data_IF_125826127406
#
_entry.id   IF_125826127406
#
_cell.length_a   1.000
_cell.length_b   1.000
_cell.length_c   1.000
_cell.angle_alpha   90.00
_cell.angle_beta   90.00
_cell.angle_gamma   90.00
#
_symmetry.space_group_name_H-M   'P 1'
#
loop_
_entity.id
_entity.type
_entity.pdbx_description
1 polymer ?
#
# COMPACT_ATOMS: atom_id res chain seq x y z
N UNK A 1 -16.42 12.24 23.15
CA UNK A 1 -16.44 12.01 21.81
C UNK A 1 -18.04 12.71 21.15
N UNK A 2 -17.86 13.18 20.28
CA UNK A 2 -18.90 13.27 18.88
C UNK A 2 -19.38 12.22 18.56
N UNK A 3 -20.84 12.37 17.47
CA UNK A 3 -21.02 11.45 16.86
C UNK A 3 -20.31 11.13 15.34
N UNK A 4 -19.12 11.75 15.56
CA UNK A 4 -18.07 11.57 14.09
C UNK A 4 -17.45 10.84 14.94
N UNK A 5 -17.25 10.23 15.71
CA UNK A 5 -15.85 9.09 16.35
C UNK A 5 -15.06 9.52 16.61
N UNK A 6 -14.83 10.99 16.16
CA UNK A 6 -13.53 11.54 16.68
C UNK A 6 -12.93 11.46 18.29
N UNK A 7 -11.78 11.82 18.18
CA UNK A 7 -10.72 11.81 19.59
C UNK A 7 -10.39 13.09 19.30
N UNK A 8 -10.63 13.87 20.48
CA UNK A 8 -10.11 14.81 21.20
C UNK A 8 -8.97 15.00 21.71
N UNK A 9 -8.04 15.46 22.36
CA UNK A 9 -7.07 15.04 23.20
C UNK A 9 -7.53 16.42 24.66
N UNK A 10 -8.14 14.77 25.07
CA UNK A 10 -8.54 15.34 26.57
C UNK A 10 -7.36 15.51 27.56
N UNK A 11 -7.40 17.11 28.44
CA UNK A 11 -6.62 17.66 29.12
C UNK A 11 -6.41 17.22 30.18
N UNK A 12 -6.32 15.61 30.21
CA UNK A 12 -5.74 15.15 30.72
C UNK A 12 -6.03 13.43 29.97
N UNK A 13 -4.44 13.01 29.62
CA UNK A 13 -4.10 11.81 29.07
C UNK A 13 -4.77 10.40 29.35
N UNK A 14 -5.78 10.66 29.01
CA UNK A 14 -6.28 9.12 29.15
C UNK A 14 -6.99 8.89 27.46
N UNK A 15 -7.02 7.21 27.40
CA UNK A 15 -8.09 7.06 25.82
C UNK A 15 -8.79 6.56 25.84
N UNK A 16 -9.73 6.77 25.68
CA UNK A 16 -11.50 6.51 25.44
C UNK A 16 -11.76 5.99 24.64
N UNK A 17 -12.00 4.21 24.12
CA UNK A 17 -12.64 3.58 23.68
C UNK A 17 -14.60 3.80 23.86
N UNK A 18 -15.14 4.38 22.59
CA UNK A 18 -16.71 4.37 23.07
C UNK A 18 -17.18 3.01 22.70
N UNK A 19 -18.48 2.58 23.76
CA UNK A 19 -18.90 1.00 23.50
C UNK A 19 -19.14 1.17 22.16
N UNK A 20 -19.61 2.33 21.79
CA UNK A 20 -20.28 2.06 20.02
C UNK A 20 -19.07 2.17 19.09
N UNK A 21 -17.36 2.43 19.40
CA UNK A 21 -16.36 2.51 19.04
C UNK A 21 -16.01 1.47 17.51
N UNK A 22 -16.11 1.40 16.56
CA UNK A 22 -15.69 0.24 15.96
C UNK A 22 -14.30 -0.17 15.42
N UNK A 23 -13.73 -1.29 15.48
CA UNK A 23 -12.61 -2.10 15.69
C UNK A 23 -11.85 -1.35 14.39
N UNK A 24 -12.60 -1.14 13.16
CA UNK A 24 -12.16 -0.60 12.10
C UNK A 24 -11.30 0.72 12.73
N UNK A 25 -12.21 2.07 13.31
CA UNK A 25 -11.34 3.22 13.66
C UNK A 25 -10.16 2.73 14.53
N UNK A 26 -10.07 1.76 15.53
CA UNK A 26 -8.95 1.59 16.58
C UNK A 26 -7.96 1.29 15.74
N UNK A 27 -8.03 0.46 14.66
CA UNK A 27 -6.90 0.04 13.91
C UNK A 27 -6.78 0.46 13.06
N UNK A 28 -7.47 1.66 12.22
CA UNK A 28 -6.81 3.09 11.77
C UNK A 28 -5.85 3.85 12.88
N UNK A 29 -6.63 4.22 13.96
CA UNK A 29 -5.62 4.94 14.67
C UNK A 29 -4.00 3.87 14.99
N UNK A 30 -4.25 2.97 15.40
CA UNK A 30 -3.08 1.63 15.86
C UNK A 30 -1.98 1.87 14.43
N UNK A 31 -2.32 2.20 13.03
CA UNK A 31 -1.75 1.83 12.09
C UNK A 31 -1.04 3.64 11.67
N UNK A 32 -1.31 4.27 12.18
CA UNK A 32 -0.48 5.90 12.69
C UNK A 32 0.65 5.82 13.87
N UNK A 33 0.05 4.86 14.35
CA UNK A 33 1.48 4.41 15.36
C UNK A 33 2.51 3.74 15.00
N UNK A 34 1.91 2.92 14.20
CA UNK A 34 3.52 2.00 13.37
C UNK A 34 3.29 3.28 12.10
N UNK A 35 3.11 4.32 12.02
CA UNK A 35 3.94 5.29 10.98
C UNK A 35 3.03 5.40 9.72
N UNK A 36 1.69 4.43 9.46
CA UNK A 36 0.72 4.43 8.66
C UNK A 36 0.49 5.60 7.96
N UNK A 37 -0.18 5.83 6.80
CA UNK A 37 -1.04 7.29 6.11
C UNK A 37 -1.99 6.54 6.39
N UNK A 38 -3.03 7.60 6.08
CA UNK A 38 -4.31 7.39 5.42
C UNK A 38 -4.13 7.19 3.80
N UNK A 39 -5.01 6.08 3.59
CA UNK A 39 -5.26 5.67 2.38
C UNK A 39 -6.04 6.88 1.54
N UNK A 40 -6.26 7.02 0.45
CA UNK A 40 -6.35 8.10 -0.81
C UNK A 40 -6.72 7.05 -2.16
N UNK A 41 -7.90 7.79 -2.66
CA UNK A 41 -7.72 7.73 -4.22
C UNK A 41 -7.10 8.74 -4.86
N UNK A 42 -6.77 8.43 -5.86
CA UNK A 42 -6.96 9.81 -7.04
C UNK A 42 -7.96 10.50 -7.71
N UNK A 43 -9.20 9.98 -7.42
CA UNK A 43 -10.26 11.16 -7.36
C UNK A 43 -10.24 12.77 -7.26
N UNK A 44 -9.75 13.71 -7.80
CA UNK A 44 -10.03 14.53 -7.65
C UNK A 44 -11.32 15.26 -7.36
N UNK A 45 -12.32 15.21 -7.66
CA UNK A 45 -13.64 15.34 -7.17
C UNK A 45 -14.21 14.92 -5.64
N UNK A 46 -13.73 13.72 -4.87
CA UNK A 46 -13.90 13.06 -4.09
C UNK A 46 -12.99 14.02 -2.89
N UNK A 47 -13.76 14.81 -2.19
CA UNK A 47 -13.18 15.10 -0.70
C UNK A 47 -14.30 14.96 0.65
N UNK A 48 -14.00 14.09 1.82
CA UNK A 48 -15.22 14.00 2.77
C UNK A 48 -15.50 15.40 3.52
N UNK A 49 -16.67 15.19 3.93
CA UNK A 49 -16.89 16.71 4.57
C UNK A 49 -16.07 17.20 5.20
N UNK A 50 -15.46 16.28 6.47
CA UNK A 50 -14.79 17.32 7.18
C UNK A 50 -13.53 17.84 6.53
N UNK A 51 -13.46 19.54 7.51
CA UNK A 51 -12.72 20.54 6.80
C UNK A 51 -11.24 20.39 6.92
N UNK A 52 -11.10 19.18 7.60
CA UNK A 52 -9.36 19.11 7.26
C UNK A 52 -8.91 17.88 6.36
N UNK A 53 -9.86 16.92 6.34
CA UNK A 53 -9.65 15.82 4.89
C UNK A 53 -9.37 16.74 3.54
N UNK A 54 -8.44 16.03 2.97
CA UNK A 54 -7.29 16.14 1.74
C UNK A 54 -8.32 15.37 0.40
N UNK A 55 -8.43 15.79 -0.78
CA UNK A 55 -9.07 15.52 -1.86
C UNK A 55 -8.24 14.09 -1.79
N UNK A 56 -9.29 13.35 -2.25
CA UNK A 56 -9.13 11.52 -2.23
C UNK A 56 -8.77 10.58 -0.67
N UNK A 57 -8.58 11.33 0.22
CA UNK A 57 -8.41 11.17 1.33
C UNK A 57 -9.50 10.02 2.07
N UNK A 58 -9.18 8.80 2.50
CA UNK A 58 -10.24 7.79 2.87
C UNK A 58 -11.00 7.67 1.74
N UNK A 59 -10.57 7.74 0.95
CA UNK A 59 -11.50 6.74 -0.51
C UNK A 59 -10.97 5.73 -1.05
N UNK A 60 -9.91 4.95 0.00
CA UNK A 60 -9.69 3.40 -0.53
C UNK A 60 -10.43 2.56 0.37
N UNK A 61 -11.68 2.66 0.17
CA UNK A 61 -13.03 1.43 1.01
C UNK A 61 -12.56 -0.11 1.51
N UNK A 62 -11.69 -0.35 0.44
CA UNK A 62 -11.41 -1.77 0.91
C UNK A 62 -10.01 -1.51 1.63
N UNK A 63 -9.07 -0.45 2.18
CA UNK A 63 -7.68 -0.56 3.23
C UNK A 63 -8.47 -0.19 5.09
N UNK A 64 -7.91 -0.83 5.80
CA UNK A 64 -8.47 0.02 6.82
C UNK A 64 -7.63 1.00 7.20
N UNK A 65 -6.87 1.63 5.89
CA UNK A 65 -6.39 2.77 6.51
C UNK A 65 -7.32 4.34 5.64
N UNK A 66 -8.61 3.56 5.01
CA UNK A 66 -9.36 5.21 5.04
C UNK A 66 -10.52 4.64 6.62
N UNK A 67 -10.13 4.83 7.75
CA UNK A 67 -11.09 4.79 8.89
C UNK A 67 -12.16 4.23 9.14
N UNK A 68 -13.15 5.43 9.15
CA UNK A 68 -14.93 4.77 9.24
C UNK A 68 -15.44 4.64 7.72
N UNK A 69 -14.82 5.42 7.03
CA UNK A 69 -15.01 4.95 5.08
C UNK A 69 -14.41 4.01 4.74
N UNK A 70 -14.92 2.00 5.25
CA UNK A 70 -14.29 1.48 4.73
C UNK A 70 -15.40 0.27 4.38
N UNK A 71 -15.00 -0.83 3.78
CA UNK A 71 -16.05 -2.05 3.74
C UNK A 71 -15.89 -2.74 4.69
N UNK A 72 -16.59 -2.28 6.04
CA UNK A 72 -17.28 -2.95 7.65
C UNK A 72 -18.38 -3.72 7.42
N UNK A 73 -18.00 -4.56 8.66
CA UNK A 73 -19.06 -5.71 9.39
C UNK A 73 -19.36 -5.25 10.58
N UNK A 74 -20.51 -5.42 11.21
CA UNK A 74 -21.08 -5.33 12.62
C UNK A 74 -20.49 -6.70 13.16
N UNK A 75 -20.08 -6.51 13.78
CA UNK A 75 -19.58 -8.23 14.84
C UNK A 75 -19.99 -7.63 15.98
N UNK A 76 -19.94 -9.05 16.84
CA UNK A 76 -20.14 -9.02 18.29
C UNK A 76 -19.30 -7.57 19.25
N UNK A 77 -17.87 -7.55 18.53
CA UNK A 77 -16.40 -6.31 18.57
C UNK A 77 -17.45 -5.64 18.25
N UNK A 78 -18.48 -5.01 18.16
CA UNK A 78 -18.30 -3.55 16.86
C UNK A 78 -18.22 -3.48 15.62
N UNK A 79 -17.83 -2.55 14.79
CA UNK A 79 -17.66 -2.36 12.95
C UNK A 79 -16.15 -2.84 12.81
N UNK A 80 -16.13 -4.34 12.23
CA UNK A 80 -14.94 -4.30 11.31
C UNK A 80 -14.70 -4.33 10.03
N UNK A 81 -13.88 -3.59 9.64
CA UNK A 81 -13.02 -3.08 8.27
C UNK A 81 -12.51 -4.22 8.05
N UNK A 82 -11.79 -4.19 6.53
CA UNK A 82 -10.89 -4.90 5.58
C UNK A 82 -9.37 -4.59 6.17
N UNK A 83 -8.51 -5.78 5.81
CA UNK A 83 -7.04 -5.70 5.54
C UNK A 83 -6.29 -4.76 5.10
N UNK A 84 -5.39 -4.50 5.70
CA UNK A 84 -4.61 -3.36 5.14
C UNK A 84 -3.99 -3.50 3.80
N UNK A 85 -3.80 -2.54 2.65
CA UNK A 85 -3.58 -2.70 1.90
C UNK A 85 -1.78 -3.21 0.94
N UNK A 86 -1.30 -3.38 -0.21
CA UNK A 86 0.00 -4.24 -0.33
C UNK A 86 0.79 -3.28 -0.40
N UNK A 87 0.47 -1.87 -0.58
CA UNK A 87 1.23 -0.60 0.38
C UNK A 87 1.56 -0.70 1.06
N UNK A 88 0.72 -0.79 2.04
CA UNK A 88 1.49 -0.88 3.50
C UNK A 88 1.97 -2.06 4.15
N UNK A 89 1.00 -3.28 3.89
CA UNK A 89 1.78 -4.43 3.99
C UNK A 89 3.16 -4.47 3.53
N UNK A 90 3.31 -4.08 2.43
CA UNK A 90 4.73 -3.81 2.08
C UNK A 90 5.94 -2.75 2.76
N UNK A 91 5.22 -1.90 3.28
CA UNK A 91 6.02 -0.86 4.08
C UNK A 91 6.60 -1.31 5.70
N UNK A 92 5.65 -2.48 5.95
CA UNK A 92 5.84 -2.89 7.41
C UNK A 92 6.70 -3.91 6.51
N UNK A 93 7.13 -4.85 5.81
CA UNK A 93 7.63 -5.76 5.50
C UNK A 93 6.98 -6.94 5.77
N UNK A 94 5.18 -6.98 5.97
CA UNK A 94 4.77 -8.31 6.39
C UNK A 94 4.21 -8.95 4.87
N UNK A 95 4.67 -8.78 4.22
CA UNK A 95 4.62 -9.56 2.47
C UNK A 95 6.49 -9.96 2.40
N UNK A 96 6.78 -11.32 2.21
CA UNK A 96 7.74 -11.97 1.94
C UNK A 96 8.57 -11.43 0.54
N UNK A 97 9.52 -11.28 0.36
CA UNK A 97 10.07 -10.25 -0.95
C UNK A 97 10.09 -11.25 -1.78
N UNK A 98 9.98 -12.87 -1.65
CA UNK A 98 9.94 -13.59 -3.01
C UNK A 98 8.02 -13.39 -3.52
N UNK A 99 7.59 -12.75 -2.90
CA UNK A 99 5.95 -13.04 -3.31
C UNK A 99 5.48 -11.39 -3.93
N UNK A 100 6.71 -10.56 -3.98
CA UNK A 100 6.94 -8.88 -4.56
C UNK A 100 7.51 -8.94 -5.94
N UNK A 101 6.99 -9.26 -6.96
CA UNK A 101 7.49 -9.18 -8.19
C UNK A 101 7.06 -7.64 -8.80
N UNK A 102 8.63 -7.32 -9.03
CA UNK A 102 9.41 -6.08 -9.85
C UNK A 102 9.38 -5.73 -11.29
N UNK A 103 8.22 -5.69 -12.06
CA UNK A 103 8.43 -5.69 -13.48
C UNK A 103 10.14 -4.26 -14.30
N UNK A 104 10.27 -4.47 -15.09
CA UNK A 104 11.46 -4.34 -15.92
C UNK A 104 12.47 -4.14 -14.98
N UNK A 105 12.94 -4.51 -14.10
CA UNK A 105 14.42 -5.49 -13.20
C UNK A 105 15.32 -6.33 -14.43
N UNK A 106 14.77 -6.73 -15.23
CA UNK A 106 15.45 -7.95 -16.25
C UNK A 106 15.83 -7.00 -17.39
N UNK A 107 15.17 -5.47 -17.79
CA UNK A 107 15.40 -5.08 -19.20
C UNK A 107 13.84 -4.92 -19.90
N UNK A 108 13.12 -6.20 -19.32
CA UNK A 108 11.84 -6.38 -20.44
C UNK A 108 11.50 -5.26 -20.24
N UNK A 109 10.30 -5.09 -21.65
CA UNK A 109 9.38 -3.72 -21.72
C UNK A 109 8.06 -4.39 -22.05
N UNK A 110 7.38 -6.27 -22.03
CA UNK A 110 6.63 -6.02 -21.77
C UNK A 110 6.45 -7.79 -21.14
N UNK A 111 5.57 -8.24 -20.87
CA UNK A 111 5.34 -9.26 -19.49
C UNK A 111 3.75 -9.57 -19.34
N UNK A 112 3.36 -10.80 -19.56
CA UNK A 112 2.35 -11.43 -18.58
C UNK A 112 2.35 -12.36 -17.68
N UNK A 113 1.90 -11.75 -16.55
CA UNK A 113 2.30 -12.33 -15.25
C UNK A 113 1.03 -13.18 -14.45
N UNK A 114 1.54 -14.09 -13.79
CA UNK A 114 0.08 -14.37 -12.88
C UNK A 114 0.29 -13.95 -11.70
N UNK A 115 -0.77 -13.10 -10.82
CA UNK A 115 -0.73 -12.73 -10.02
C UNK A 115 -1.94 -13.59 -9.27
N UNK A 116 -1.24 -13.65 -7.87
CA UNK A 116 -2.33 -14.11 -7.02
C UNK A 116 -2.69 -13.26 -5.51
N UNK A 117 -3.51 -14.15 -5.03
CA UNK A 117 -4.24 -12.85 -3.70
C UNK A 117 -3.24 -12.15 -2.46
N UNK A 118 -3.56 -11.71 -1.98
CA UNK A 118 -2.57 -11.22 -1.25
C UNK A 118 -2.51 -11.71 0.48
N UNK A 119 -3.38 -12.13 0.80
CA UNK A 119 -3.57 -12.64 2.27
C UNK A 119 -3.87 -13.95 1.97
N UNK A 120 -4.09 -14.55 1.13
CA UNK A 120 -3.91 -16.24 1.20
C UNK A 120 -3.32 -16.81 -0.26
N UNK A 121 -1.86 -16.48 -0.29
CA UNK A 121 -1.27 -16.76 -1.70
C UNK A 121 -1.39 -18.22 -2.35
N UNK A 122 -1.72 -18.44 -3.21
CA UNK A 122 -1.35 -19.92 -4.54
C UNK A 122 0.37 -19.75 -4.50
N UNK A 123 0.85 -20.41 -4.19
CA UNK A 123 2.13 -21.06 -4.42
C UNK A 123 2.67 -20.82 -5.87
N UNK A 124 4.06 -20.39 -5.92
CA UNK A 124 4.59 -19.66 -7.10
C UNK A 124 4.19 -18.45 -8.19
N UNK A 125 3.39 -17.95 -7.39
CA UNK A 125 3.11 -16.64 -7.89
C UNK A 125 3.22 -15.52 -6.97
N UNK A 126 3.51 -14.38 -7.38
CA UNK A 126 3.81 -13.62 -6.95
C UNK A 126 2.36 -12.60 -6.38
N UNK A 127 2.28 -12.17 -5.14
CA UNK A 127 1.17 -11.66 -4.19
C UNK A 127 1.48 -10.12 -4.71
N UNK A 128 1.99 -9.25 -5.35
CA UNK A 128 2.47 -7.91 -5.50
C UNK A 128 2.73 -7.62 -6.33
N UNK A 129 2.40 -6.80 -7.23
CA UNK A 129 2.80 -6.63 -8.73
C UNK A 129 3.75 -5.12 -8.55
N UNK A 130 4.64 -4.76 -8.91
CA UNK A 130 5.16 -3.49 -8.61
C UNK A 130 6.03 -3.14 -10.37
N UNK A 131 5.48 -2.11 -10.57
CA UNK A 131 5.55 -1.45 -12.30
C UNK A 131 5.83 -0.14 -11.88
N UNK A 132 7.26 -0.07 -11.67
CA UNK A 132 7.95 1.47 -12.06
C UNK A 132 7.49 1.97 -13.09
N UNK A 133 6.86 3.94 -12.72
CA UNK A 133 6.57 4.51 -13.93
C UNK A 133 7.23 5.72 -14.05
N UNK A 134 8.40 6.74 -13.13
CA UNK A 134 9.49 7.02 -13.33
C UNK A 134 10.29 6.88 -13.40
N UNK A 135 11.53 6.84 -14.36
CA UNK A 135 12.93 6.40 -14.28
C UNK A 135 13.90 7.59 -13.51
N UNK A 136 13.31 8.95 -13.18
CA UNK A 136 13.77 9.34 -12.39
C UNK A 136 13.51 9.30 -11.07
N UNK A 137 12.28 8.58 -10.40
CA UNK A 137 11.87 8.41 -8.83
C UNK A 137 11.40 7.05 -9.00
N UNK A 138 12.31 6.25 -8.55
CA UNK A 138 12.19 4.49 -8.35
C UNK A 138 10.99 4.68 -7.37
N UNK A 139 10.25 5.37 -6.51
CA UNK A 139 9.74 5.06 -5.74
C UNK A 139 8.00 5.83 -6.09
N UNK A 140 8.47 6.39 -7.19
CA UNK A 140 6.97 6.37 -8.06
C UNK A 140 6.31 5.21 -9.20
N UNK A 141 5.59 4.76 -8.94
CA UNK A 141 5.35 3.60 -9.30
C UNK A 141 3.63 2.71 -9.40
N UNK A 142 3.32 1.76 -10.02
CA UNK A 142 2.01 1.16 -9.64
C UNK A 142 2.44 -0.17 -9.13
N UNK A 143 1.05 -0.06 -8.23
CA UNK A 143 1.30 -1.28 -7.29
C UNK A 143 0.06 -2.54 -7.58
N UNK A 144 -0.13 -3.78 -7.76
CA UNK A 144 -0.95 -4.14 -8.23
C UNK A 144 -1.59 -5.24 -7.02
N UNK A 145 -2.48 -5.71 -6.66
CA UNK A 145 -2.87 -6.35 -5.66
C UNK A 145 -4.22 -7.57 -6.27
N UNK A 146 -3.92 -8.62 -5.70
CA UNK A 146 -5.55 -8.67 -5.67
C UNK A 146 -6.02 -9.11 -4.18
N UNK A 147 -7.39 -8.80 -4.16
CA UNK A 147 -7.88 -9.28 -2.58
C UNK A 147 -9.41 -10.81 -3.15
N UNK A 148 -9.38 -11.12 -2.31
CA UNK A 148 -10.80 -12.16 -2.02
C UNK A 148 -11.64 -11.68 -0.93
N UNK A 149 -13.25 -11.32 -1.12
CA UNK A 149 -13.67 -11.31 -0.47
C UNK A 149 -14.58 -12.49 0.47
N UNK A 150 -12.83 -12.28 1.57
CA UNK A 150 -13.41 -13.28 2.52
C UNK A 150 -12.32 -12.80 4.16
N UNK A 151 -12.41 -13.53 4.99
CA UNK A 151 -11.77 -13.24 6.41
C UNK A 151 -12.26 -11.89 6.83
N UNK A 152 -10.88 -10.93 6.75
CA UNK A 152 -11.03 -9.89 7.01
C UNK A 152 -11.63 -8.63 5.92
N UNK A 153 -11.84 -9.10 4.58
CA UNK A 153 -11.83 -8.37 3.18
C UNK A 153 -13.45 -8.99 3.40
N UNK A 154 -14.00 -9.74 4.15
CA UNK A 154 -15.32 -10.61 3.86
C UNK A 154 -16.72 -9.55 3.64
N UNK A 155 -16.15 -8.03 3.72
CA UNK A 155 -17.32 -7.37 3.32
C UNK A 155 -17.02 -6.39 1.59
N UNK A 156 -16.02 -6.91 0.76
CA UNK A 156 -16.11 -6.69 -0.34
C UNK A 156 -17.34 -7.24 -0.88
N UNK A 157 -17.77 -6.29 -1.68
CA UNK A 157 -18.70 -6.71 -3.01
C UNK A 157 -18.38 -7.83 -3.93
N UNK A 158 -17.62 -8.10 -4.44
CA UNK A 158 -16.66 -8.39 -5.00
C UNK A 158 -15.67 -9.08 -4.86
N UNK A 159 -14.23 -10.66 -5.08
CA UNK A 159 -13.42 -10.30 -5.51
C UNK A 159 -12.70 -9.16 -6.58
N UNK A 160 -11.60 -8.91 -6.26
CA UNK A 160 -10.94 -7.48 -6.85
C UNK A 160 -9.54 -7.58 -6.59
N UNK A 161 -9.19 -6.83 -8.33
CA UNK A 161 -7.90 -6.34 -8.28
C UNK A 161 -7.76 -4.51 -8.08
N UNK A 162 -6.70 -4.55 -7.38
CA UNK A 162 -6.45 -3.37 -7.00
C UNK A 162 -5.00 -2.53 -7.49
N UNK A 163 -5.51 -1.62 -8.34
CA UNK A 163 -3.91 -0.55 -8.83
C UNK A 163 -4.10 0.56 -8.26
N UNK A 164 -3.03 0.91 -7.48
CA UNK A 164 -2.27 1.58 -6.67
C UNK A 164 -1.14 2.71 -7.43
N UNK A 165 -1.49 4.07 -7.35
CA UNK A 165 -0.45 4.73 -7.92
C UNK A 165 0.47 5.07 -6.87
N UNK A 166 1.36 4.36 -6.40
CA UNK A 166 2.63 5.36 -5.44
C UNK A 166 3.56 6.26 -5.68
N UNK A 167 3.42 7.51 -5.20
CA UNK A 167 4.02 8.93 -5.51
C UNK A 167 3.98 9.65 -4.35
N UNK A 168 4.65 10.79 -4.69
CA UNK A 168 5.45 11.43 -3.46
C UNK A 168 4.10 12.42 -3.13
N UNK A 169 3.52 12.74 -1.95
CA UNK A 169 2.73 13.66 -1.70
C UNK A 169 2.98 14.94 -2.04
N UNK A 170 2.21 15.62 -2.76
CA UNK A 170 2.39 16.79 -3.75
C UNK A 170 2.33 18.19 -2.44
N UNK A 171 1.42 17.63 -1.45
CA UNK A 171 1.70 18.53 -0.01
C UNK A 171 2.95 18.61 0.88
N UNK A 172 3.81 17.51 0.67
CA UNK A 172 5.10 17.61 1.65
C UNK A 172 6.26 18.06 1.16
N UNK A 173 6.38 18.35 1.55
CA UNK A 173 8.07 19.47 1.14
C UNK A 173 9.11 18.70 1.34
N UNK A 174 8.96 17.41 2.36
CA UNK A 174 9.73 16.09 2.62
C UNK A 174 9.66 15.08 1.63
N UNK A 175 10.36 14.37 1.27
CA UNK A 175 9.99 13.16 0.15
C UNK A 175 9.30 11.92 1.60
N UNK A 176 7.73 12.44 1.05
CA UNK A 176 6.83 11.52 1.37
C UNK A 176 6.21 10.85 0.48
N UNK A 177 5.94 9.49 0.49
CA UNK A 177 5.17 8.72 -0.56
C UNK A 177 3.63 8.32 0.01
N UNK A 178 2.59 8.14 -0.68
CA UNK A 178 1.48 7.77 -0.33
C UNK A 178 1.12 6.61 -1.49
N UNK A 179 0.32 6.09 -1.48
CA UNK A 179 -0.53 4.72 -2.51
C UNK A 179 -1.60 5.94 -2.61
N UNK A 180 -2.36 5.80 -3.78
CA UNK A 180 -3.17 6.50 -4.49
C UNK A 180 -4.13 4.91 -5.18
N UNK A 181 -5.25 4.97 -4.64
CA UNK A 181 -6.07 3.66 -5.57
C UNK A 181 -6.62 4.22 -7.09
N UNK A 182 -6.36 4.02 -7.68
CA UNK A 182 -7.05 4.36 -9.08
C UNK A 182 -8.52 3.79 -9.76
N UNK A 183 -8.80 4.83 -9.19
CA UNK A 183 -10.51 4.85 -9.56
C UNK A 183 -11.03 4.86 -10.98
N UNK A 184 -12.05 4.11 -11.45
CA UNK A 184 -12.92 4.77 -12.61
C UNK A 184 -13.60 6.06 -12.26
N UNK A 185 -13.85 6.65 -13.91
CA UNK A 185 -14.53 7.62 -13.60
C UNK A 185 -15.65 7.85 -14.05
N UNK A 186 -16.35 7.20 -13.02
CA UNK A 186 -17.66 6.74 -13.53
C UNK A 186 -18.50 6.55 -12.30
N UNK A 187 -20.20 6.17 -12.16
CA UNK A 187 -20.80 5.96 -10.99
C UNK A 187 -20.52 4.80 -10.12
N UNK A 188 -20.20 3.91 -10.29
CA UNK A 188 -19.99 2.98 -9.36
C UNK A 188 -18.20 3.01 -8.90
N UNK A 189 -17.18 4.11 -9.38
CA UNK A 189 -16.20 4.60 -8.87
C UNK A 189 -15.07 3.12 -7.95
N UNK A 190 -15.56 2.13 -9.46
CA UNK A 190 -14.68 1.37 -8.85
C UNK A 190 -13.32 0.77 -8.93
N UNK A 191 -12.47 0.21 -8.31
CA UNK A 191 -10.52 0.58 -8.81
C UNK A 191 -10.94 -0.30 -10.42
N UNK A 192 -9.79 0.46 -10.90
CA UNK A 192 -9.96 0.46 -12.40
C UNK A 192 -9.26 -0.69 -12.77
N UNK A 193 -9.25 -1.76 -13.32
CA UNK A 193 -8.75 -2.87 -14.49
C UNK A 193 -7.61 -2.58 -15.33
N UNK A 194 -7.20 -1.08 -15.93
CA UNK A 194 -6.87 -0.06 -16.96
C UNK A 194 -5.78 0.65 -16.52
N UNK A 195 -4.35 0.77 -17.00
CA UNK A 195 -3.51 1.91 -17.20
C UNK A 195 -3.25 2.02 -18.02
N UNK A 196 -2.97 3.30 -19.07
CA UNK A 196 -1.87 3.66 -19.95
C UNK A 196 -1.67 5.37 -19.30
N UNK A 197 -0.79 5.67 -18.60
CA UNK A 197 -0.07 7.14 -18.44
C UNK A 197 1.37 6.60 -18.08
N UNK A 198 2.35 7.46 -18.38
CA UNK A 198 3.24 7.44 -17.69
C UNK A 198 4.20 6.89 -18.27
N UNK A 199 4.16 6.31 -19.56
CA UNK A 199 4.86 5.11 -20.12
C UNK A 199 4.71 3.90 -20.20
N UNK A 200 3.41 3.63 -19.22
CA UNK A 200 3.07 2.18 -18.69
C UNK A 200 1.58 1.81 -19.18
N UNK A 201 1.37 0.65 -19.60
CA UNK A 201 0.44 -0.12 -20.09
C UNK A 201 0.31 -1.27 -18.67
N UNK A 202 -1.22 -1.07 -18.00
CA UNK A 202 -1.48 -2.47 -17.50
C UNK A 202 -2.82 -2.80 -17.81
N UNK A 203 -3.32 -4.00 -17.98
CA UNK A 203 -4.35 -4.71 -17.76
C UNK A 203 -4.62 -6.18 -17.37
N UNK A 204 -5.88 -5.90 -16.31
CA UNK A 204 -6.09 -7.18 -15.67
C UNK A 204 -6.83 -8.20 -16.51
N UNK A 205 -7.16 -9.24 -16.45
CA UNK A 205 -7.56 -10.30 -16.74
C UNK A 205 -8.85 -10.73 -15.76
N UNK A 206 -9.35 -11.40 -16.11
CA UNK A 206 -10.86 -11.91 -14.94
C UNK A 206 -9.88 -12.93 -14.21
N UNK A 207 -10.60 -12.96 -12.90
CA UNK A 207 -10.05 -13.66 -11.40
C UNK A 207 -10.09 -14.88 -11.84
N UNK A 208 -9.12 -15.98 -11.89
CA UNK A 208 -9.74 -17.35 -11.63
C UNK A 208 -10.13 -17.82 -10.24
N UNK A 209 -11.24 -17.77 -9.74
CA UNK A 209 -11.46 -18.45 -8.46
C UNK A 209 -10.92 -19.37 -8.00
N UNK A 210 -10.81 -20.68 -9.06
CA UNK A 210 -10.27 -22.17 -8.71
C UNK A 210 -8.83 -21.81 -8.32
N UNK A 211 -7.98 -21.76 -9.34
CA UNK A 211 -6.60 -21.10 -9.00
C UNK A 211 -5.82 -20.24 -8.25
N UNK A 212 -7.00 -19.07 -7.93
CA UNK A 212 -6.85 -17.87 -7.22
C UNK A 212 -5.70 -17.05 -7.94
N UNK A 213 -5.75 -17.22 -8.91
CA UNK A 213 -4.95 -16.23 -9.68
C UNK A 213 -5.63 -15.23 -10.73
N UNK A 214 -5.12 -14.09 -11.32
CA UNK A 214 -5.54 -13.24 -12.26
C UNK A 214 -4.01 -12.72 -13.30
N UNK A 215 -4.48 -12.83 -14.90
CA UNK A 215 -3.51 -12.42 -15.20
C UNK A 215 -3.47 -11.03 -15.53
N UNK A 216 -2.09 -10.70 -15.38
CA UNK A 216 -1.88 -8.86 -15.38
C UNK A 216 -0.72 -8.67 -16.79
N UNK A 217 -1.64 -8.32 -17.80
CA UNK A 217 -0.36 -7.80 -18.72
C UNK A 217 0.19 -6.45 -18.35
N UNK A 218 1.98 -6.23 -18.81
CA UNK A 218 2.17 -4.95 -18.88
C UNK A 218 3.15 -4.55 -19.53
N UNK A 219 3.22 -3.35 -19.91
CA UNK A 219 4.07 -2.63 -21.24
C UNK A 219 4.73 -1.92 -20.52
N UNK A 220 5.85 -1.29 -20.80
CA UNK A 220 6.50 -0.04 -20.55
C UNK A 220 7.22 0.51 -21.36
N UNK A 221 7.47 1.96 -21.67
CA UNK A 221 8.31 2.60 -22.68
C UNK A 221 9.64 2.81 -21.80
N UNK A 222 9.61 2.48 -20.89
CA UNK A 222 10.76 2.88 -19.63
C UNK A 222 11.34 1.81 -18.73
N UNK A 223 11.90 0.52 -19.09
CA UNK A 223 12.35 -0.20 -18.43
C UNK A 223 13.12 0.41 -17.68
N UNK A 224 13.05 -0.35 -16.46
CA UNK A 224 14.01 0.25 -15.16
C UNK A 224 15.08 -1.38 -15.31
N UNK A 225 15.79 -0.87 -16.55
CA UNK A 225 16.99 -1.91 -16.21
C UNK A 225 18.06 -1.33 -14.87
N UNK A 226 18.25 -2.49 -13.81
CA UNK A 226 19.30 -2.47 -13.10
C UNK A 226 20.58 -1.83 -13.65
N UNK A 227 20.71 -1.12 -13.93
CA UNK A 227 22.45 -0.31 -13.75
C UNK A 227 23.09 -0.38 -12.47
N UNK A 228 24.46 -0.28 -12.64
CA UNK A 228 24.98 -0.77 -11.12
C UNK A 228 24.91 0.82 -10.49
N UNK A 229 24.55 2.00 -11.58
CA UNK A 229 23.88 3.08 -10.73
C UNK A 229 22.63 3.34 -9.77
N UNK A 230 21.77 2.46 -10.42
CA UNK A 230 20.38 2.20 -9.87
C UNK A 230 21.07 1.44 -8.68
N UNK A 231 21.44 0.19 -8.56
CA UNK A 231 21.71 -0.07 -7.62
C UNK A 231 22.36 0.93 -6.47
N UNK A 232 23.51 1.74 -6.50
CA UNK A 232 24.23 2.08 -5.50
C UNK A 232 22.69 3.63 -5.29
N UNK A 233 22.07 3.45 -6.04
CA UNK A 233 20.78 4.74 -5.72
C UNK A 233 19.55 4.71 -4.40
N UNK A 234 19.60 2.76 -4.81
CA UNK A 234 18.53 2.31 -3.67
C UNK A 234 19.55 1.98 -2.64
N UNK A 235 20.51 1.45 -2.50
CA UNK A 235 21.28 1.26 -1.55
C UNK A 235 21.46 3.08 -0.62
N UNK A 236 21.72 3.76 -1.43
CA UNK A 236 21.67 5.40 -1.04
C UNK A 236 20.68 5.57 0.09
N UNK A 237 19.50 4.94 -0.74
CA UNK A 237 18.12 5.84 -0.29
C UNK A 237 17.53 4.56 1.19
N UNK A 238 18.01 3.20 1.15
CA UNK A 238 18.10 2.25 2.31
C UNK A 238 18.81 2.61 3.20
N UNK A 239 20.31 3.03 2.92
CA UNK A 239 20.85 3.96 4.70
C UNK A 239 20.30 5.32 4.94
N UNK A 240 19.23 6.00 3.90
CA UNK A 240 18.87 7.45 4.71
C UNK A 240 17.53 7.25 5.52
N UNK A 241 16.90 5.82 5.02
CA UNK A 241 16.18 5.33 5.55
C UNK A 241 16.19 4.94 7.11
N UNK A 242 17.37 3.93 7.04
CA UNK A 242 17.92 3.74 7.89
C UNK A 242 18.75 4.67 9.13
N UNK A 243 19.11 5.73 8.35
CA UNK A 243 19.24 6.89 9.12
C UNK A 243 18.34 7.77 9.93
N UNK A 244 17.13 7.52 9.53
CA UNK A 244 16.09 8.36 10.23
C UNK A 244 15.51 7.83 11.15
N UNK A 245 15.03 6.35 10.95
CA UNK A 245 14.99 5.40 11.99
C UNK A 245 16.11 5.42 13.24
N UNK A 246 17.36 5.71 12.95
CA UNK A 246 18.51 5.46 13.57
C UNK A 246 18.48 6.81 14.85
N UNK A 247 17.50 7.77 14.16
CA UNK A 247 17.54 9.47 14.90
C UNK A 247 16.28 9.11 15.98
N UNK A 248 15.55 8.22 16.22
CA UNK A 248 14.28 8.23 16.64
C UNK A 248 14.70 6.39 18.14
N UNK A 249 15.37 5.93 18.33
CA UNK A 249 15.60 4.58 18.75
C UNK A 249 16.53 5.05 20.13
N UNK A 250 16.32 4.15 20.61
CA UNK A 250 17.75 3.33 22.45
C UNK A 250 18.82 3.10 21.21
N UNK A 251 20.11 3.24 22.30
CA UNK A 251 21.25 3.32 21.30
C UNK A 251 21.46 1.43 21.43
N UNK A 252 20.57 0.45 21.94
CA UNK A 252 20.76 -0.78 22.30
C UNK A 252 20.47 -1.46 20.66
N UNK A 253 19.22 -0.67 20.32
CA UNK A 253 18.25 -1.39 19.00
C UNK A 253 19.40 -0.66 17.84
N UNK A 254 19.75 0.17 17.99
CA UNK A 254 21.29 0.84 17.25
C UNK A 254 21.93 -0.19 16.68
N UNK A 255 22.46 -0.78 17.70
CA UNK A 255 23.45 -1.92 18.10
C UNK A 255 23.09 -3.11 16.85
N UNK A 256 22.23 -4.20 17.33
CA UNK A 256 21.62 -4.85 16.59
C UNK A 256 21.31 -4.61 15.42
N UNK A 257 20.63 -3.65 14.96
CA UNK A 257 20.07 -3.45 13.45
C UNK A 257 21.24 -3.01 12.72
N UNK A 258 22.37 -1.84 13.44
CA UNK A 258 23.93 -2.21 12.74
C UNK A 258 24.45 -3.57 11.75
N UNK A 259 24.61 -4.53 13.14
CA UNK A 259 24.82 -5.83 12.79
C UNK A 259 23.91 -6.46 12.12
N UNK A 260 22.90 -6.52 11.76
CA UNK A 260 22.02 -7.09 10.93
C UNK A 260 22.17 -6.69 9.19
N UNK A 261 22.00 -5.15 9.12
CA UNK A 261 22.24 -4.21 7.91
C UNK A 261 23.96 -4.70 7.48
N UNK A 262 25.31 -4.84 8.40
CA UNK A 262 26.46 -5.45 7.85
C UNK A 262 26.45 -6.60 7.52
N UNK A 263 25.59 -7.67 7.52
CA UNK A 263 25.39 -8.73 7.00
C UNK A 263 24.51 -9.21 6.47
N UNK A 264 23.54 -8.29 6.08
CA UNK A 264 22.93 -8.21 4.89
C UNK A 264 23.80 -7.67 3.26
N UNK A 265 24.44 -6.65 3.80
CA UNK A 265 25.11 -6.12 2.73
C UNK A 265 26.48 -6.54 2.47
N UNK A 266 27.27 -7.38 3.21
CA UNK A 266 28.43 -8.60 2.57
C UNK A 266 28.01 -9.47 1.91
N UNK A 267 26.55 -9.67 2.29
CA UNK A 267 25.70 -10.77 1.07
C UNK A 267 25.59 -10.31 -0.47
N UNK A 268 25.11 -8.76 -0.47
CA UNK A 268 25.28 -8.11 -1.71
C UNK A 268 26.36 -8.24 -2.48
N UNK A 269 27.29 -8.32 -1.94
CA UNK A 269 28.58 -7.66 -2.53
C UNK A 269 29.22 -9.03 -3.16
N UNK A 270 28.65 -9.96 -2.85
CA UNK A 270 29.10 -11.56 -3.62
C UNK A 270 28.06 -11.89 -4.24
#
# INVERSE_FOLDING_TARGET
>A
MDASGRFYPGVFGRAYLSENNEMTVTAHEMGHCLTLSDSYSDDPKFKRPEASAKIGQYDDEWDVMSADHVKANQTKYGMVGPGLNGFTLKLLGWIPKERIYTFGQNGKTSATLNLTTLMNPAPGYPSLIIVPCDPSDLQHYYLIEMRFKEKWDARFDRNSVFIHEVKQDPNKKTKYYRSYLLRARNTTRDSVNFVNMNGVTITTGEINVQTRTVSVKITTTNPIARSKATKRLQAKNYLLLLKKFYAAESEQFKRELASLILQRLTKFYK
#
